data_IF_124387544947
#
_entry.id   IF_124387544947
#
_cell.length_a   1.000
_cell.length_b   1.000
_cell.length_c   1.000
_cell.angle_alpha   90.00
_cell.angle_beta   90.00
_cell.angle_gamma   90.00
#
_symmetry.space_group_name_H-M   'P 1'
#
loop_
_entity.id
_entity.type
_entity.pdbx_description
1 polymer ?
#
# COMPACT_ATOMS: atom_id res chain seq x y z
N UNK A 1 0.55 -14.16 6.25
CA UNK A 1 0.54 -12.51 6.67
C UNK A 1 0.90 -11.75 5.47
N UNK A 2 0.80 -10.44 5.63
CA UNK A 2 0.72 -9.52 4.47
C UNK A 2 1.07 -8.21 4.49
N UNK A 3 2.05 -7.92 3.94
CA UNK A 3 2.86 -7.02 4.15
C UNK A 3 2.70 -5.20 3.21
N UNK A 4 1.93 -4.33 3.90
CA UNK A 4 1.17 -2.99 3.24
C UNK A 4 2.48 -2.42 3.67
N UNK A 5 2.91 -1.73 2.02
CA UNK A 5 3.51 -0.35 1.85
C UNK A 5 2.47 0.65 2.41
N UNK A 6 2.41 1.19 3.15
CA UNK A 6 1.83 2.47 3.91
C UNK A 6 2.13 3.69 2.77
N UNK A 7 1.45 3.82 1.73
CA UNK A 7 1.82 4.93 1.01
C UNK A 7 1.47 6.51 1.34
N UNK A 8 2.83 7.50 1.76
CA UNK A 8 1.96 8.79 2.45
C UNK A 8 2.28 9.96 1.31
N UNK A 9 1.71 10.66 1.10
CA UNK A 9 1.77 11.72 0.43
C UNK A 9 2.84 12.92 1.17
N UNK A 10 3.08 13.89 0.40
CA UNK A 10 3.83 14.84 0.89
C UNK A 10 2.87 15.95 1.65
N UNK A 11 1.48 15.88 1.16
CA UNK A 11 0.18 16.47 1.68
C UNK A 11 -0.18 15.96 3.09
N UNK A 12 0.29 14.93 3.48
CA UNK A 12 0.09 13.91 4.12
C UNK A 12 -0.98 12.71 4.29
N UNK A 13 -1.75 12.79 3.22
CA UNK A 13 -2.88 11.88 2.48
C UNK A 13 -1.99 10.18 2.07
N UNK A 14 -2.98 9.53 2.71
CA UNK A 14 -2.63 7.81 1.64
C UNK A 14 -2.68 8.07 0.51
N UNK A 15 -2.27 6.99 0.12
CA UNK A 15 -2.39 6.30 -1.36
C UNK A 15 -2.92 4.98 -1.63
N UNK A 16 -3.75 4.60 -1.57
CA UNK A 16 -4.02 3.15 -2.00
C UNK A 16 -4.35 2.54 -3.15
N UNK A 17 -4.93 1.35 -3.30
CA UNK A 17 -5.09 0.78 -4.72
C UNK A 17 -6.45 0.30 -4.59
N UNK A 18 -7.20 0.28 -6.02
CA UNK A 18 -8.09 -0.43 -6.04
C UNK A 18 -8.15 -1.62 -6.98
N UNK A 19 -8.13 -2.71 -6.13
CA UNK A 19 -7.98 -3.88 -7.29
C UNK A 19 -9.03 -3.96 -8.40
N UNK A 20 -8.46 -4.53 -9.61
CA UNK A 20 -9.31 -4.80 -10.87
C UNK A 20 -10.23 -5.78 -10.77
N UNK A 21 -11.18 -5.80 -11.80
CA UNK A 21 -12.50 -6.49 -11.45
C UNK A 21 -12.26 -8.16 -12.02
N UNK A 22 -10.92 -8.50 -12.65
CA UNK A 22 -10.73 -9.96 -12.76
C UNK A 22 -10.06 -10.21 -11.86
N UNK A 23 -9.41 -9.57 -10.91
CA UNK A 23 -9.18 -10.29 -9.18
C UNK A 23 -9.80 -11.51 -8.46
N UNK A 24 -8.88 -11.85 -7.40
CA UNK A 24 -9.77 -12.09 -6.59
C UNK A 24 -10.17 -11.41 -5.67
N UNK A 25 -9.42 -9.85 -5.31
CA UNK A 25 -10.39 -9.24 -4.56
C UNK A 25 -10.89 -7.85 -5.54
N UNK A 26 -11.57 -8.21 -6.51
CA UNK A 26 -12.05 -6.85 -7.51
C UNK A 26 -13.06 -5.87 -6.50
N UNK A 27 -12.57 -4.80 -6.31
CA UNK A 27 -13.02 -3.34 -6.63
C UNK A 27 -12.73 -3.50 -4.97
N UNK A 28 -12.09 -4.73 -4.32
CA UNK A 28 -11.40 -3.98 -2.99
C UNK A 28 -10.59 -2.70 -3.21
N UNK A 29 -10.38 -1.96 -1.78
CA UNK A 29 -9.48 -1.10 -1.82
C UNK A 29 -8.66 -1.45 -0.30
N UNK A 30 -7.36 -1.15 -0.62
CA UNK A 30 -6.57 -1.92 0.42
C UNK A 30 -4.79 -0.83 -0.65
N UNK A 31 -3.75 -0.64 0.58
CA UNK A 31 -2.53 -0.57 -0.02
C UNK A 31 -1.68 -1.63 -1.08
N UNK A 32 -1.29 -0.90 -1.81
CA UNK A 32 -0.34 -2.19 -2.98
C UNK A 32 0.58 -2.75 -1.82
N UNK A 33 0.30 -4.18 -2.36
CA UNK A 33 1.01 -5.24 -0.66
C UNK A 33 0.07 -6.65 -1.48
N UNK A 34 1.25 -7.58 -1.08
CA UNK A 34 1.29 -9.52 -1.73
C UNK A 34 1.96 -9.89 -0.50
N UNK A 35 1.69 -11.27 -0.69
CA UNK A 35 2.15 -12.37 -0.03
C UNK A 35 3.21 -12.28 -0.18
N UNK A 36 4.70 -12.71 1.28
CA UNK A 36 5.31 -13.28 1.34
C UNK A 36 5.96 -14.35 0.17
N UNK A 37 6.86 -14.05 -0.66
CA UNK A 37 7.23 -15.59 -1.93
C UNK A 37 8.97 -15.88 -1.71
N UNK A 38 9.45 -17.07 -1.69
CA UNK A 38 10.57 -17.28 -1.61
C UNK A 38 11.81 -16.55 -1.77
N UNK A 39 11.42 -15.65 -2.78
CA UNK A 39 12.47 -14.35 -3.16
C UNK A 39 12.70 -13.02 -1.78
N UNK A 40 11.69 -13.14 -0.98
CA UNK A 40 12.02 -12.71 0.11
C UNK A 40 12.70 -13.11 1.18
N UNK A 41 12.85 -14.14 1.32
CA UNK A 41 13.51 -14.76 2.37
C UNK A 41 15.31 -14.95 1.71
N UNK A 42 15.90 -14.50 3.37
CA UNK A 42 17.50 -14.87 2.75
C UNK A 42 18.03 -15.64 3.98
N UNK A 43 18.58 -16.69 4.25
CA UNK A 43 18.99 -17.31 5.28
C UNK A 43 17.86 -17.20 6.04
N UNK A 44 16.56 -18.02 6.08
CA UNK A 44 15.50 -17.80 6.24
C UNK A 44 15.12 -16.73 7.39
N UNK A 45 15.36 -15.38 7.06
CA UNK A 45 15.09 -14.60 7.11
C UNK A 45 14.01 -13.31 6.28
N UNK A 46 12.82 -13.24 6.56
CA UNK A 46 12.21 -12.61 5.42
C UNK A 46 12.86 -10.96 5.35
N UNK A 47 12.98 -10.30 4.62
CA UNK A 47 13.09 -8.98 4.32
C UNK A 47 11.89 -8.21 3.88
N UNK A 48 11.13 -7.94 4.73
CA UNK A 48 9.46 -7.03 4.48
C UNK A 48 9.57 -6.05 3.52
N UNK A 49 10.59 -5.35 3.78
CA UNK A 49 10.67 -4.33 2.92
C UNK A 49 11.47 -4.02 1.84
N UNK A 50 12.13 -5.64 0.95
CA UNK A 50 12.30 -6.00 -0.43
C UNK A 50 11.32 -6.39 -0.96
N UNK A 51 10.05 -7.12 0.10
CA UNK A 51 8.68 -7.38 -0.31
C UNK A 51 8.20 -6.00 -0.94
N UNK A 52 7.91 -5.33 0.31
CA UNK A 52 7.08 -3.78 0.04
C UNK A 52 7.22 -3.54 -1.10
N UNK A 53 8.24 -3.14 -1.17
CA UNK A 53 9.09 -2.07 -2.89
C UNK A 53 8.70 -2.73 -4.23
N UNK A 54 8.93 -4.15 -4.03
CA UNK A 54 8.78 -5.05 -5.22
C UNK A 54 7.05 -5.10 -5.35
N UNK A 55 6.33 -5.06 -4.59
CA UNK A 55 5.05 -5.16 -4.52
C UNK A 55 4.17 -4.00 -5.37
N UNK A 56 4.87 -2.99 -4.41
CA UNK A 56 4.37 -1.44 -4.84
C UNK A 56 4.85 -1.02 -6.35
N UNK A 57 6.29 -1.57 -6.93
CA UNK A 57 6.42 -1.46 -8.30
C UNK A 57 6.15 -1.63 -9.22
N UNK A 58 5.80 -3.62 -9.02
CA UNK A 58 4.52 -4.32 -10.07
C UNK A 58 3.46 -3.33 -9.78
N UNK A 59 2.45 -3.28 -8.99
CA UNK A 59 0.74 -3.08 -9.18
C UNK A 59 0.78 -1.37 -9.32
N UNK A 60 1.73 -0.49 -9.21
CA UNK A 60 1.55 0.68 -9.20
C UNK A 60 3.09 1.57 -10.41
N UNK A 61 4.10 1.27 -10.70
CA UNK A 61 5.44 1.30 -11.25
C UNK A 61 6.24 2.52 -10.26
N UNK A 62 6.30 2.58 -9.13
CA UNK A 62 6.45 3.42 -8.33
C UNK A 62 7.87 2.87 -7.23
N UNK A 63 8.94 3.45 -7.43
CA UNK A 63 10.10 2.91 -7.02
C UNK A 63 9.71 3.61 -5.28
N UNK A 64 9.65 2.79 -4.18
CA UNK A 64 10.50 2.78 -2.80
C UNK A 64 11.94 3.12 -2.42
N UNK A 65 12.49 2.26 -3.00
CA UNK A 65 14.24 2.37 -2.61
C UNK A 65 14.20 3.21 -1.62
N UNK A 66 14.46 4.30 -2.47
CA UNK A 66 14.67 5.77 -1.86
C UNK A 66 13.99 6.76 -1.18
N UNK A 67 13.03 6.10 -0.79
CA UNK A 67 11.73 6.74 -0.16
C UNK A 67 11.83 6.63 1.48
N UNK A 68 11.65 7.98 1.79
CA UNK A 68 11.76 7.90 3.80
C UNK A 68 10.77 7.06 4.05
N UNK A 69 11.84 6.08 4.94
CA UNK A 69 10.48 5.56 5.48
C UNK A 69 10.44 5.19 7.40
N UNK A 70 9.20 4.92 7.57
CA UNK A 70 9.47 5.09 9.13
C UNK A 70 10.07 4.32 9.89
N UNK A 71 10.25 4.40 11.20
CA UNK A 71 11.61 3.51 11.65
C UNK A 71 11.06 1.97 12.11
N UNK A 72 9.68 2.20 12.13
CA UNK A 72 9.63 0.93 13.21
C UNK A 72 8.32 0.14 11.87
N UNK A 73 8.39 -1.01 11.49
CA UNK A 73 7.37 -2.13 11.64
C UNK A 73 5.94 -2.01 12.57
N UNK A 74 4.92 -1.87 12.31
CA UNK A 74 3.51 -2.14 12.80
C UNK A 74 3.22 -3.48 12.33
N UNK A 75 2.35 -4.43 13.49
CA UNK A 75 1.46 -5.29 12.75
C UNK A 75 0.30 -4.91 13.70
N UNK A 76 -1.21 -5.15 12.71
CA UNK A 76 -2.22 -5.42 13.09
C UNK A 76 -2.83 -6.96 12.89
N UNK A 77 -2.93 -8.01 14.45
CA UNK A 77 -3.43 -9.01 14.00
C UNK A 77 -4.83 -8.77 14.38
N UNK A 78 -5.72 -9.71 13.39
CA UNK A 78 -7.27 -10.14 13.54
C UNK A 78 -7.31 -11.08 13.48
N UNK A 79 -9.06 -11.62 13.34
CA UNK A 79 -9.55 -13.12 13.63
C UNK A 79 -8.80 -13.63 11.96
N UNK A 80 -8.59 -13.04 11.14
CA UNK A 80 -8.70 -13.09 9.79
C UNK A 80 -7.35 -13.22 9.15
N UNK A 81 -6.14 -13.01 9.89
CA UNK A 81 -4.95 -12.59 9.76
C UNK A 81 -4.49 -11.51 10.10
N UNK A 82 -2.76 -11.72 10.05
CA UNK A 82 -1.86 -10.47 10.70
C UNK A 82 -1.11 -9.45 9.14
N UNK A 83 -1.49 -8.47 9.32
CA UNK A 83 -1.21 -7.32 8.51
C UNK A 83 0.27 -6.96 9.22
N UNK A 84 1.37 -6.74 8.56
CA UNK A 84 2.62 -6.13 9.05
C UNK A 84 2.58 -4.66 8.13
N UNK A 85 3.11 -3.89 8.26
CA UNK A 85 3.02 -2.72 7.92
C UNK A 85 4.55 -1.52 8.06
N UNK A 86 4.69 -0.71 7.68
CA UNK A 86 5.38 0.60 7.42
C UNK A 86 4.82 1.34 6.59
N UNK A 87 5.01 2.78 6.93
CA UNK A 87 4.99 3.95 5.97
C UNK A 87 6.02 4.34 5.22
N UNK A 88 6.48 4.85 4.28
CA UNK A 88 6.61 5.12 2.82
C UNK A 88 6.45 6.59 2.56
N UNK A 89 7.36 7.83 2.80
CA UNK A 89 6.85 9.03 2.97
C UNK A 89 7.36 9.71 1.42
N UNK A 90 6.62 9.90 0.80
CA UNK A 90 6.78 10.64 -0.63
C UNK A 90 6.68 12.13 -0.19
N UNK A 91 7.68 12.81 -1.32
CA UNK A 91 7.87 14.58 -0.97
C UNK A 91 6.25 14.75 -2.16
N UNK A 92 6.22 13.91 -2.95
CA UNK A 92 4.65 14.46 -4.07
C UNK A 92 3.56 14.57 -3.32
N UNK A 93 2.62 15.25 -4.04
CA UNK A 93 1.34 15.11 -3.58
C UNK A 93 0.53 14.06 -3.86
N UNK A 94 -0.56 13.70 -2.83
CA UNK A 94 -1.47 12.76 -3.51
C UNK A 94 -1.68 12.54 -4.85
N UNK A 95 -2.27 13.70 -5.26
CA UNK A 95 -2.71 14.01 -7.07
C UNK A 95 -1.42 13.56 -7.74
N UNK A 96 -0.13 14.44 -7.32
CA UNK A 96 1.09 13.57 -7.93
C UNK A 96 1.41 12.35 -8.24
N UNK A 97 1.64 11.87 -7.11
CA UNK A 97 1.78 9.92 -7.04
C UNK A 97 0.58 9.23 -7.55
N UNK A 98 -0.91 9.62 -7.37
CA UNK A 98 -1.88 9.27 -8.50
C UNK A 98 -1.64 9.60 -9.94
N UNK A 99 -1.49 10.17 -10.05
CA UNK A 99 -1.44 10.92 -11.56
C UNK A 99 -0.01 9.44 -12.16
N UNK A 100 0.79 9.51 -11.73
CA UNK A 100 2.01 8.53 -11.66
C UNK A 100 1.32 7.00 -11.79
N UNK A 101 0.35 7.01 -10.63
CA UNK A 101 0.13 5.24 -11.04
C UNK A 101 -1.18 5.11 -11.61
N UNK A 102 -1.96 5.87 -12.14
CA UNK A 102 -2.60 5.99 -13.64
C UNK A 102 -2.16 5.94 -14.96
N UNK A 103 -0.99 6.56 -15.14
CA UNK A 103 -0.05 6.15 -15.99
C UNK A 103 0.60 5.22 -16.49
N UNK A 104 1.07 4.64 -15.00
CA UNK A 104 1.73 3.23 -15.42
C UNK A 104 0.05 2.34 -15.64
N UNK A 105 -0.83 2.41 -14.93
CA UNK A 105 -1.85 1.69 -15.23
C UNK A 105 -2.86 1.34 -16.63
N UNK A 106 -2.49 2.64 -17.00
CA UNK A 106 -3.06 2.98 -18.58
C UNK A 106 -2.34 2.19 -19.72
N UNK A 107 -0.66 1.58 -19.22
CA UNK A 107 0.75 1.61 -20.15
C UNK A 107 0.16 -0.08 -20.33
N UNK A 108 -0.49 -0.40 -18.80
CA UNK A 108 -0.20 -1.78 -18.25
C UNK A 108 -1.42 -2.78 -19.58
N UNK A 109 -1.16 -3.45 -19.96
CA UNK A 109 -1.74 -4.59 -21.31
C UNK A 109 -3.42 -5.35 -20.46
N UNK A 110 -2.77 -5.96 -18.93
CA UNK A 110 -3.42 -6.42 -18.21
C UNK A 110 -3.22 -6.10 -16.63
N UNK A 111 -3.82 -4.70 -16.28
CA UNK A 111 -3.58 -4.04 -15.12
C UNK A 111 -4.00 -5.09 -13.70
N UNK A 112 -3.24 -5.14 -13.00
CA UNK A 112 -3.80 -5.82 -11.61
C UNK A 112 -5.46 -5.05 -10.82
N UNK A 113 -4.50 -3.56 -11.06
CA UNK A 113 -5.46 -2.73 -10.41
C UNK A 113 -6.22 -1.97 -11.57
N UNK A 114 -7.41 -1.45 -11.09
CA UNK A 114 -7.81 -0.41 -11.58
C UNK A 114 -7.43 1.22 -11.82
N UNK A 115 -7.24 1.02 -10.32
CA UNK A 115 -5.95 2.93 -10.21
C UNK A 115 -6.13 2.96 -8.87
N UNK A 116 -5.34 4.07 -8.71
CA UNK A 116 -5.10 4.75 -7.23
C UNK A 116 -6.47 5.38 -6.49
N UNK A 117 -6.12 5.38 -5.20
CA UNK A 117 -7.75 5.55 -4.04
C UNK A 117 -6.50 6.45 -2.92
N UNK A 118 -7.31 7.84 -3.28
CA UNK A 118 -6.55 8.84 -1.89
C UNK A 118 -7.44 8.87 -1.21
N UNK A 119 -7.35 8.96 0.56
CA UNK A 119 -7.96 8.98 1.62
C UNK A 119 -7.03 10.35 2.36
N UNK A 120 -7.63 11.16 2.34
CA UNK A 120 -7.10 12.32 2.34
C UNK A 120 -7.27 12.87 4.67
N UNK A 121 -8.24 12.16 5.25
CA UNK A 121 -8.23 12.03 6.96
C UNK A 121 -8.64 10.52 6.65
N UNK A 122 -9.42 10.73 8.47
CA UNK A 122 -9.31 9.57 8.91
C UNK A 122 -10.86 8.82 8.81
N UNK A 123 -12.04 9.74 8.47
CA UNK A 123 -13.10 9.93 7.60
C UNK A 123 -13.67 9.28 6.74
N UNK A 124 -12.46 9.50 5.73
CA UNK A 124 -12.46 9.21 4.15
C UNK A 124 -12.43 7.86 4.10
N UNK A 125 -13.73 6.96 4.17
CA UNK A 125 -13.85 5.65 3.71
C UNK A 125 -14.30 5.22 2.53
N UNK A 126 -13.66 5.20 1.33
CA UNK A 126 -13.70 4.97 0.40
C UNK A 126 -14.67 3.53 0.29
N UNK A 127 -15.52 3.41 -0.88
CA UNK A 127 -16.26 2.41 -1.24
C UNK A 127 -15.38 1.00 -1.44
N UNK A 128 -15.71 -0.38 -1.05
CA UNK A 128 -14.81 -1.42 -1.08
C UNK A 128 -13.54 -1.63 -0.32
N UNK A 129 -13.39 -0.53 0.90
CA UNK A 129 -12.08 -0.58 1.75
C UNK A 129 -12.31 -1.67 2.22
N UNK A 130 -10.95 -2.79 2.51
CA UNK A 130 -10.50 -3.63 2.82
C UNK A 130 -11.21 -3.57 4.78
N UNK A 131 -11.63 -4.33 5.48
CA UNK A 131 -11.69 -4.04 6.89
C UNK A 131 -10.54 -3.82 7.94
N UNK A 132 -8.83 -4.16 7.85
CA UNK A 132 -7.94 -4.03 8.02
C UNK A 132 -7.40 -3.11 8.28
N UNK A 133 -7.93 -1.86 6.50
CA UNK A 133 -7.41 -0.89 6.35
C UNK A 133 -7.86 0.39 7.40
N UNK A 134 -9.90 0.13 8.01
CA UNK A 134 -10.04 1.37 8.70
C UNK A 134 -8.81 1.53 9.84
N UNK A 135 -8.42 0.70 10.57
CA UNK A 135 -7.43 0.65 11.97
C UNK A 135 -5.82 1.12 11.63
N UNK A 136 -5.30 0.73 10.09
CA UNK A 136 -4.42 1.41 10.07
C UNK A 136 -4.59 3.14 9.47
N UNK A 137 -5.13 3.63 8.59
CA UNK A 137 -5.68 4.95 8.55
C UNK A 137 -5.91 5.79 9.96
N UNK A 138 -6.69 4.91 10.76
CA UNK A 138 -6.90 5.93 12.24
C UNK A 138 -5.56 6.18 13.03
N UNK A 139 -5.18 5.33 12.64
CA UNK A 139 -3.61 4.99 13.24
C UNK A 139 -2.86 6.41 12.60
N UNK A 140 -2.71 6.10 10.94
CA UNK A 140 -1.60 6.97 10.73
C UNK A 140 -1.95 8.81 11.00
N UNK A 141 -3.65 8.91 10.77
CA UNK A 141 -3.98 10.17 11.12
C UNK A 141 -3.82 10.46 12.30
N UNK A 142 -4.00 9.68 13.80
CA UNK A 142 -3.71 10.15 14.78
C UNK A 142 -2.86 10.55 15.13
N UNK A 143 -1.18 10.75 14.91
CA UNK A 143 -0.36 11.18 14.81
C UNK A 143 0.67 10.39 15.89
N UNK A 144 0.51 8.45 15.93
CA UNK A 144 1.11 8.35 16.55
C UNK A 144 2.50 7.61 15.77
N UNK A 145 3.76 7.23 16.75
CA UNK A 145 4.53 6.75 16.25
C UNK A 145 4.97 5.57 17.09
#
# INVERSE_FOLDING_TARGET
AYAHAMLVAGDNALVAIRMASHTVNAGRVYFAAGSFEPTDFRDGLVDVDFNMIREVREETGLDLAGVTRGRRYYALSTATGTVIFRRYRETASADEVAQRISAFVAAEAEPEIDGPVIIRNADDLPDGLMPHMKPLIEWHFAGKD
#
